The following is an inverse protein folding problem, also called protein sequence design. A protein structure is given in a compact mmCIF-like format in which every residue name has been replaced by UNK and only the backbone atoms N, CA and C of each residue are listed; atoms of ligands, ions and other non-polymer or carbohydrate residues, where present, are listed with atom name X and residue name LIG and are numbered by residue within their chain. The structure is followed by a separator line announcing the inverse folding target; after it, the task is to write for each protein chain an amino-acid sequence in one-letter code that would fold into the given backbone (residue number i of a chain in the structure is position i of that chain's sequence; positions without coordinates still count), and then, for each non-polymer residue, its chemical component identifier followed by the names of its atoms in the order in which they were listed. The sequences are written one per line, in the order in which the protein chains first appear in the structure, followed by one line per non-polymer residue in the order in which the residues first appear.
data_IF_602872495395
#
_entry.id   IF_602872495395
#
_cell.length_a   1.000
_cell.length_b   1.000
_cell.length_c   1.000
_cell.angle_alpha   90.00
_cell.angle_beta   90.00
_cell.angle_gamma   90.00
#
_symmetry.space_group_name_H-M   'P 1'
#
loop_
_entity.id
_entity.type
_entity.pdbx_description
1 polymer ?
#
# COMPACT_ATOMS: atom_id res chain seq x y z
N UNK A 1 -12.09 -18.25 46.80
CA UNK A 1 -12.84 -17.00 46.32
C UNK A 1 -12.42 -16.61 45.01
N UNK A 2 -13.72 -15.40 44.45
CA UNK A 2 -14.27 -15.70 43.10
C UNK A 2 -14.14 -14.39 42.75
N UNK A 3 -13.20 -13.94 41.50
CA UNK A 3 -13.32 -12.54 41.22
C UNK A 3 -13.73 -12.57 39.66
N UNK A 4 -14.47 -11.24 39.33
CA UNK A 4 -14.88 -11.15 37.99
C UNK A 4 -14.40 -9.92 37.38
N UNK A 5 -14.10 -10.00 36.19
CA UNK A 5 -13.53 -8.77 35.56
C UNK A 5 -14.28 -9.04 34.29
N UNK A 6 -14.98 -7.58 33.83
CA UNK A 6 -15.94 -7.23 32.65
C UNK A 6 -15.10 -6.43 32.18
N UNK A 7 -15.04 -6.69 30.91
CA UNK A 7 -14.65 -5.69 29.92
C UNK A 7 -15.58 -4.51 29.66
N UNK A 8 -15.61 -3.43 29.81
CA UNK A 8 -16.03 -2.18 29.69
C UNK A 8 -17.24 -2.08 28.77
N UNK A 9 -18.60 -1.77 29.06
CA UNK A 9 -19.33 -1.73 27.38
C UNK A 9 -18.60 -0.26 27.24
N UNK A 10 -18.28 -0.67 26.01
CA UNK A 10 -18.22 0.39 24.84
C UNK A 10 -19.86 0.67 23.85
N UNK A 11 -19.74 1.90 24.14
CA UNK A 11 -20.84 2.71 22.54
C UNK A 11 -20.27 1.85 21.47
N UNK A 12 -21.15 1.07 20.45
CA UNK A 12 -20.55 0.68 19.42
C UNK A 12 -19.94 1.29 18.78
N UNK A 13 -18.90 1.27 17.91
CA UNK A 13 -18.38 2.43 16.72
C UNK A 13 -19.48 1.91 15.74
N UNK A 14 -19.81 3.20 15.83
CA UNK A 14 -20.45 4.22 14.37
C UNK A 14 -19.75 4.91 13.36
N UNK A 15 -18.30 4.84 13.36
CA UNK A 15 -17.45 4.83 12.00
C UNK A 15 -17.34 3.88 11.04
N UNK A 16 -17.33 4.23 9.77
CA UNK A 16 -17.12 3.88 8.49
C UNK A 16 -15.48 3.23 8.77
N UNK A 17 -15.19 2.05 8.42
CA UNK A 17 -14.38 1.34 8.01
C UNK A 17 -13.37 2.00 7.20
N UNK A 18 -13.97 2.39 6.13
CA UNK A 18 -13.13 3.08 4.57
C UNK A 18 -12.31 4.36 5.49
N UNK A 19 -13.53 5.17 6.08
CA UNK A 19 -13.42 6.22 6.08
C UNK A 19 -11.68 6.25 7.24
N UNK A 20 -11.66 5.27 8.14
CA UNK A 20 -11.06 5.10 9.31
C UNK A 20 -9.64 4.66 8.25
N UNK A 21 -9.18 4.25 7.39
CA UNK A 21 -8.35 3.50 6.74
C UNK A 21 -7.75 5.15 5.81
N UNK A 22 -8.99 5.45 5.12
CA UNK A 22 -8.21 6.42 4.64
C UNK A 22 -7.71 8.18 5.09
N UNK A 23 -8.51 8.26 6.40
CA UNK A 23 -7.78 9.00 7.46
C UNK A 23 -6.37 8.58 7.62
N UNK A 24 -6.03 7.39 8.00
CA UNK A 24 -4.84 6.68 8.61
C UNK A 24 -3.77 7.29 7.51
N UNK A 25 -4.56 6.31 6.09
CA UNK A 25 -3.26 6.34 5.18
C UNK A 25 -3.24 7.81 4.91
N UNK A 26 -4.13 8.88 5.03
CA UNK A 26 -3.55 10.29 4.64
C UNK A 26 -2.44 10.49 5.17
N UNK A 27 -2.63 10.20 6.75
CA UNK A 27 -1.44 10.88 7.85
C UNK A 27 -0.61 10.17 7.66
N UNK A 28 -0.55 9.05 7.21
CA UNK A 28 0.67 7.97 7.19
C UNK A 28 1.86 8.56 6.23
N UNK A 29 0.99 8.79 5.09
CA UNK A 29 1.31 9.52 3.62
C UNK A 29 2.41 10.51 4.43
N UNK A 30 1.69 11.36 4.54
CA UNK A 30 2.00 12.71 4.87
C UNK A 30 3.61 12.42 5.74
N UNK A 31 2.90 11.70 7.05
CA UNK A 31 4.16 11.25 7.90
C UNK A 31 5.63 10.84 7.38
N UNK A 32 5.41 9.99 6.80
CA UNK A 32 6.38 9.05 5.79
C UNK A 32 7.28 10.06 5.01
N UNK A 33 6.58 10.93 4.33
CA UNK A 33 7.27 11.81 3.37
C UNK A 33 8.06 12.68 4.34
N UNK A 34 7.90 13.15 5.21
CA UNK A 34 8.58 13.94 5.85
C UNK A 34 9.88 13.35 6.92
N UNK A 35 9.70 12.21 6.87
CA UNK A 35 11.23 11.26 7.99
C UNK A 35 11.94 10.97 7.11
N UNK A 36 11.84 11.15 6.09
CA UNK A 36 12.75 10.42 4.71
C UNK A 36 12.69 8.89 4.84
N UNK A 37 11.79 8.18 5.33
CA UNK A 37 11.41 7.07 5.41
C UNK A 37 11.69 6.05 4.63
N UNK A 38 12.74 4.81 4.88
CA UNK A 38 12.81 4.00 4.12
C UNK A 38 11.60 2.69 3.67
N UNK A 39 11.51 2.46 2.23
CA UNK A 39 10.25 1.97 1.94
C UNK A 39 9.98 0.70 2.50
N UNK A 40 10.96 0.13 3.16
CA UNK A 40 11.15 -1.48 3.29
C UNK A 40 10.81 -1.25 5.00
N UNK A 41 10.88 -0.11 5.71
CA UNK A 41 10.84 -0.14 7.10
C UNK A 41 8.78 0.03 7.29
N UNK A 42 8.68 0.89 6.56
CA UNK A 42 7.13 1.50 7.01
C UNK A 42 5.86 0.32 6.07
N UNK A 43 6.31 0.25 5.16
CA UNK A 43 5.45 -0.23 4.39
C UNK A 43 4.98 -1.62 4.96
N UNK A 44 5.76 -2.94 4.82
CA UNK A 44 4.92 -3.54 6.04
C UNK A 44 4.34 -3.30 7.49
N UNK A 45 4.71 -2.10 8.18
CA UNK A 45 3.75 -1.96 9.44
C UNK A 45 2.74 -1.33 8.83
N UNK A 46 2.40 -0.50 7.90
CA UNK A 46 1.20 -0.16 7.23
C UNK A 46 0.48 -1.03 6.46
N UNK A 47 0.55 -2.65 6.03
CA UNK A 47 -0.03 -2.97 5.49
C UNK A 47 -0.36 -4.06 6.68
N UNK A 48 0.20 -4.37 7.90
CA UNK A 48 -0.06 -5.18 8.95
C UNK A 48 -1.31 -4.22 9.49
N UNK A 49 -1.12 -2.74 9.93
CA UNK A 49 -2.22 -2.23 10.51
C UNK A 49 -3.83 -2.15 9.45
N UNK A 50 -4.00 -2.15 8.38
CA UNK A 50 -4.87 -2.32 7.15
C UNK A 50 -5.92 -3.26 7.15
N UNK A 51 -4.60 -4.63 7.43
CA UNK A 51 -5.40 -5.95 7.18
C UNK A 51 -5.78 -5.78 8.83
N UNK A 52 -5.04 -5.80 9.95
CA UNK A 52 -5.81 -5.46 11.80
C UNK A 52 -7.27 -4.79 11.83
N UNK A 53 -7.18 -3.89 11.00
CA UNK A 53 -8.29 -2.79 11.41
C UNK A 53 -9.40 -3.75 10.44
N UNK A 54 -9.09 -3.71 9.12
CA UNK A 54 -10.60 -4.74 8.41
C UNK A 54 -10.81 -5.87 9.32
N UNK A 55 -10.04 -7.14 9.95
CA UNK A 55 -9.84 -7.92 10.98
C UNK A 55 -10.58 -7.40 11.84
N UNK A 56 -10.76 -6.55 12.95
CA UNK A 56 -11.16 -6.04 13.83
C UNK A 56 -12.51 -5.69 13.60
N UNK A 57 -12.86 -4.85 12.31
CA UNK A 57 -13.92 -4.90 12.35
C UNK A 57 -14.92 -5.62 11.72
N UNK A 58 -14.77 -6.51 10.99
CA UNK A 58 -15.04 -7.60 10.58
C UNK A 58 -15.63 -8.81 12.10
N UNK A 59 -14.89 -8.57 13.24
CA UNK A 59 -15.06 -8.96 14.41
C UNK A 59 -16.34 -9.91 14.73
N UNK A 60 -16.88 -10.77 15.04
CA UNK A 60 -18.08 -11.67 15.15
C UNK A 60 -18.18 -12.15 16.19
N UNK A 61 -19.05 -12.41 17.01
CA UNK A 61 -19.20 -13.32 18.16
C UNK A 61 -18.50 -14.50 18.28
N UNK A 62 -17.94 -15.35 17.13
CA UNK A 62 -17.50 -16.31 17.46
C UNK A 62 -15.65 -16.35 17.32
N UNK A 63 -15.46 -15.21 17.30
CA UNK A 63 -13.86 -14.76 17.22
C UNK A 63 -13.04 -15.37 18.34
N UNK A 64 -13.19 -16.11 19.24
CA UNK A 64 -12.30 -17.12 20.13
C UNK A 64 -12.45 -18.33 19.99
N UNK A 65 -13.25 -19.10 19.06
CA UNK A 65 -14.04 -20.45 18.47
C UNK A 65 -15.27 -20.72 19.69
N UNK A 66 -15.04 -22.05 19.49
CA UNK A 66 -15.91 -22.78 20.73
C UNK A 66 -15.97 -22.82 21.88
N UNK A 67 -14.24 -23.10 22.86
CA UNK A 67 -13.77 -23.08 23.69
C UNK A 67 -12.16 -23.93 23.82
N UNK A 68 -12.03 -24.04 24.44
CA UNK A 68 -10.49 -24.88 24.68
C UNK A 68 -11.11 -26.28 25.56
N UNK A 69 -11.68 -27.28 24.71
CA UNK A 69 -11.87 -28.66 25.62
C UNK A 69 -11.08 -29.36 26.11
N UNK A 70 -10.22 -29.53 25.10
CA UNK A 70 -8.80 -29.85 25.13
C UNK A 70 -7.48 -29.39 26.21
N UNK A 71 -7.83 -28.60 26.05
CA UNK A 71 -6.90 -27.91 27.16
C UNK A 71 -6.23 -26.37 26.27
N UNK A 72 -6.15 -26.58 24.91
CA UNK A 72 -5.50 -26.18 23.78
C UNK A 72 -6.59 -24.61 23.36
N UNK A 73 -6.00 -23.66 23.57
CA UNK A 73 -6.92 -22.55 22.39
C UNK A 73 -7.43 -23.04 21.01
N UNK A 74 -8.14 -22.74 20.83
CA UNK A 74 -9.07 -23.05 19.37
C UNK A 74 -7.63 -21.97 18.28
N UNK A 75 -7.53 -22.46 16.78
CA UNK A 75 -6.81 -21.65 15.73
C UNK A 75 -7.78 -20.21 15.78
N UNK A 76 -8.96 -19.73 16.15
CA UNK A 76 -9.96 -18.73 16.19
C UNK A 76 -9.26 -17.82 17.30
N UNK A 77 -8.67 -18.16 18.31
CA UNK A 77 -7.94 -17.60 19.71
C UNK A 77 -7.28 -17.10 19.50
N UNK A 78 -6.28 -17.71 18.65
CA UNK A 78 -4.67 -17.30 18.46
C UNK A 78 -4.47 -16.96 17.23
N UNK A 79 -5.74 -16.76 15.94
CA UNK A 79 -5.72 -15.57 15.39
C UNK A 79 -6.49 -14.43 15.61
N UNK A 80 -6.92 -13.88 16.42
CA UNK A 80 -7.02 -13.22 17.39
C UNK A 80 -6.54 -12.48 18.02
N UNK A 81 -5.55 -13.46 19.01
CA UNK A 81 -4.43 -13.14 19.99
C UNK A 81 -2.91 -12.24 18.89
N UNK A 82 -2.85 -12.87 18.08
CA UNK A 82 -1.77 -12.79 16.97
C UNK A 82 -1.96 -11.24 15.90
N UNK A 83 -3.33 -11.00 15.74
CA UNK A 83 -3.75 -10.05 14.99
C UNK A 83 -3.80 -8.66 16.08
N UNK A 84 -4.14 -8.75 17.07
CA UNK A 84 -3.61 -7.50 17.93
C UNK A 84 -3.12 -7.57 18.32
N UNK A 85 -1.61 -8.54 18.58
CA UNK A 85 -0.41 -8.02 19.21
C UNK A 85 0.38 -7.09 17.25
N UNK A 86 -0.18 -7.89 16.64
CA UNK A 86 0.86 -7.16 15.69
C UNK A 86 0.16 -5.70 14.77
N UNK A 87 -1.28 -5.52 15.60
CA UNK A 87 -1.65 -3.84 15.32
C UNK A 87 -0.89 -3.47 16.56
N UNK A 88 -0.97 -3.51 17.54
CA UNK A 88 -0.34 -3.04 18.63
C UNK A 88 0.56 -2.34 18.67
N UNK A 89 1.95 -3.42 18.23
CA UNK A 89 2.89 -3.36 18.20
C UNK A 89 3.80 -2.38 16.82
N UNK A 90 2.52 -2.45 15.77
CA UNK A 90 2.31 -1.85 14.47
C UNK A 90 2.91 -0.51 15.02
N UNK A 91 1.57 0.39 15.97
CA UNK A 91 1.14 1.30 16.52
C UNK A 91 2.05 2.07 17.43
N UNK A 92 2.45 1.36 18.08
CA UNK A 92 3.83 1.45 18.97
C UNK A 92 4.92 2.00 17.80
N UNK A 93 5.09 1.33 17.35
CA UNK A 93 6.64 1.21 16.05
C UNK A 93 6.65 2.79 15.55
N UNK A 94 4.87 2.94 14.91
CA UNK A 94 4.74 4.32 14.39
C UNK A 94 5.00 5.73 15.27
N UNK A 95 4.20 5.22 16.47
CA UNK A 95 4.16 5.98 17.56
C UNK A 95 5.72 6.87 17.66
N UNK A 96 6.25 5.46 18.25
CA UNK A 96 7.16 6.36 18.53
C UNK A 96 8.24 6.42 17.22
N UNK A 97 8.07 6.48 16.46
CA UNK A 97 8.83 6.92 15.00
C UNK A 97 8.62 8.48 14.85
N UNK A 98 7.48 8.29 14.64
CA UNK A 98 6.58 9.86 14.52
C UNK A 98 6.20 10.68 15.07
N UNK A 99 5.48 10.33 16.66
CA UNK A 99 5.11 11.24 17.59
C UNK A 99 5.32 11.25 18.86
N UNK A 100 6.76 10.39 19.66
CA UNK A 100 6.83 10.00 21.07
C UNK A 100 6.15 10.17 22.08
N UNK A 101 4.72 9.81 21.32
CA UNK A 101 3.23 9.87 23.04
C UNK A 101 3.25 8.36 23.32
N UNK A 102 2.38 8.56 24.09
CA UNK A 102 1.52 7.52 24.71
C UNK A 102 0.84 6.23 23.85
N UNK A 103 1.40 5.21 24.31
CA UNK A 103 0.68 3.76 23.89
C UNK A 103 -0.93 4.27 23.69
N UNK A 104 -1.72 3.75 22.73
CA UNK A 104 -3.19 3.10 23.09
C UNK A 104 -3.17 2.44 24.60
N UNK A 105 -4.50 2.54 25.60
CA UNK A 105 -4.75 2.31 26.30
C UNK A 105 -5.50 0.51 26.08
N UNK A 106 -5.03 -0.25 25.89
CA UNK A 106 -5.51 -1.16 25.31
C UNK A 106 -5.05 -2.76 26.28
N UNK A 107 -4.49 -2.41 27.11
CA UNK A 107 -4.27 -2.99 28.42
C UNK A 107 -4.66 -4.21 29.00
N UNK A 108 -6.13 -4.14 28.88
CA UNK A 108 -7.25 -5.41 29.37
C UNK A 108 -7.31 -6.74 28.32
N UNK A 109 -6.69 -6.02 26.81
CA UNK A 109 -6.60 -6.86 25.58
C UNK A 109 -5.39 -7.50 25.47
N UNK A 110 -4.42 -6.81 26.21
CA UNK A 110 -3.05 -7.00 25.97
C UNK A 110 -2.92 -8.09 26.92
N UNK A 111 -3.54 -8.16 27.74
CA UNK A 111 -3.92 -9.34 29.16
C UNK A 111 -4.40 -10.56 28.89
N UNK A 112 -5.42 -10.04 28.02
CA UNK A 112 -6.01 -11.47 27.27
C UNK A 112 -5.31 -11.88 26.10
N UNK A 113 -4.26 -10.97 25.64
CA UNK A 113 -4.00 -11.57 24.09
C UNK A 113 -3.05 -12.65 25.24
N UNK A 114 -2.12 -12.08 25.98
CA UNK A 114 -1.38 -12.71 26.81
C UNK A 114 -1.38 -14.13 27.28
N UNK A 115 -2.72 -14.09 27.85
CA UNK A 115 -3.23 -15.62 28.65
C UNK A 115 -3.21 -16.46 27.67
N UNK A 116 -4.03 -16.05 26.06
CA UNK A 116 -3.91 -16.73 25.16
C UNK A 116 -2.90 -17.41 24.73
N UNK A 117 -2.22 -16.47 24.35
CA UNK A 117 -0.70 -16.99 23.80
C UNK A 117 0.14 -18.20 24.38
N UNK A 118 0.15 -17.46 25.78
CA UNK A 118 0.60 -18.21 26.77
C UNK A 118 0.38 -19.58 27.62
N UNK A 119 -0.75 -19.81 27.04
CA UNK A 119 -1.64 -21.05 27.63
C UNK A 119 -0.55 -22.47 28.03
N UNK A 120 -0.46 -22.86 28.73
CA UNK A 120 0.48 -23.62 29.50
C UNK A 120 1.69 -23.58 29.74
N UNK A 121 2.00 -21.81 30.28
CA UNK A 121 3.13 -21.71 31.13
C UNK A 121 2.65 -20.05 31.94
N UNK A 122 2.75 -19.73 32.72
CA UNK A 122 3.12 -19.32 33.92
C UNK A 122 3.26 -17.72 33.58
N UNK A 123 2.30 -17.13 34.21
CA UNK A 123 2.02 -15.35 33.39
C UNK A 123 2.38 -14.97 34.62
N UNK A 124 3.71 -13.96 34.87
CA UNK A 124 3.77 -13.46 35.88
C UNK A 124 2.67 -12.00 35.93
N UNK A 125 2.20 -11.74 34.91
CA UNK A 125 1.73 -9.63 34.84
C UNK A 125 0.38 -9.96 33.89
N UNK A 126 -1.18 -10.08 34.28
CA UNK A 126 -2.06 -10.09 34.13
C UNK A 126 -3.21 -9.85 34.83
N UNK A 127 -4.14 -8.62 34.40
CA UNK A 127 -4.65 -7.72 35.22
C UNK A 127 -4.76 -7.30 36.73
N UNK A 128 -4.75 -5.92 36.64
CA UNK A 128 -4.83 -5.82 37.87
C UNK A 128 -5.84 -6.15 39.20
N UNK A 129 -5.53 -7.19 39.05
CA UNK A 129 -6.58 -8.09 40.14
C UNK A 129 -5.61 -8.62 41.19
N UNK A 130 -6.73 -8.80 42.38
CA UNK A 130 -6.48 -9.04 44.03
C UNK A 130 -4.70 -10.78 43.48
N UNK A 131 -6.39 -11.10 42.56
CA UNK A 131 -5.65 -13.17 42.44
C UNK A 131 -4.39 -12.79 41.64
N UNK A 132 -4.22 -12.21 40.59
CA UNK A 132 -3.40 -11.92 40.19
C UNK A 132 -2.09 -11.63 40.49
N UNK A 133 -2.12 -10.60 41.64
CA UNK A 133 -1.05 -9.95 42.13
C UNK A 133 -0.77 -10.88 43.69
N UNK A 134 -1.59 -11.75 43.89
CA UNK A 134 -1.09 -12.27 45.37
C UNK A 134 -0.51 -13.79 45.12
N UNK A 135 -0.64 -14.05 43.88
CA UNK A 135 -0.41 -15.85 43.51
C UNK A 135 0.88 -16.16 42.59
N UNK A 136 1.35 -16.92 43.02
CA UNK A 136 2.45 -17.06 42.08
C UNK A 136 2.63 -17.47 40.13
N UNK A 137 1.40 -18.32 40.62
CA UNK A 137 1.21 -18.35 39.32
C UNK A 137 -0.55 -18.62 38.48
N UNK A 138 -0.44 -18.21 37.52
CA UNK A 138 -1.89 -17.58 36.91
C UNK A 138 -1.81 -18.62 35.05
N UNK A 139 -3.00 -19.52 34.88
CA UNK A 139 -2.75 -19.89 33.65
C UNK A 139 -4.20 -19.83 33.33
N UNK A 140 -4.13 -19.75 32.12
CA UNK A 140 -5.33 -19.31 31.65
C UNK A 140 -6.20 -21.24 31.60
N UNK A 141 -7.29 -21.43 32.14
CA UNK A 141 -8.09 -22.62 32.43
C UNK A 141 -9.14 -22.68 31.22
N UNK A 142 -10.50 -22.30 31.04
CA UNK A 142 -11.42 -22.37 30.01
C UNK A 142 -11.80 -21.31 29.24
N UNK A 143 -11.71 -21.51 28.03
CA UNK A 143 -12.46 -20.51 27.13
C UNK A 143 -13.81 -20.85 26.95
N UNK A 144 -14.79 -20.43 27.16
CA UNK A 144 -16.19 -21.14 27.10
C UNK A 144 -17.30 -20.38 26.65
N UNK A 145 -18.07 -20.17 25.36
CA UNK A 145 -18.46 -19.36 24.58
C UNK A 145 -20.01 -19.63 24.94
N UNK A 146 -20.90 -18.15 24.97
CA UNK A 146 -22.41 -18.36 25.45
C UNK A 146 -23.12 -19.54 25.06
N UNK A 147 -22.92 -20.30 24.01
CA UNK A 147 -23.91 -22.09 24.01
C UNK A 147 -23.23 -22.92 24.76
N UNK A 148 -22.13 -22.92 25.44
CA UNK A 148 -21.69 -23.77 25.96
C UNK A 148 -22.74 -24.59 27.14
N UNK A 149 -22.70 -25.91 27.19
CA UNK A 149 -24.06 -26.18 27.81
C UNK A 149 -24.60 -26.07 29.47
N UNK A 150 -23.39 -25.87 29.97
CA UNK A 150 -23.82 -25.08 31.80
C UNK A 150 -24.21 -23.31 31.65
N UNK A 151 -25.77 -23.52 30.89
CA UNK A 151 -26.61 -22.27 31.12
C UNK A 151 -26.20 -21.05 32.17
N UNK A 152 -25.64 -21.84 33.55
CA UNK A 152 -25.52 -21.12 34.50
C UNK A 152 -24.00 -20.25 34.58
N UNK A 153 -23.08 -20.61 33.62
CA UNK A 153 -22.27 -20.01 34.28
C UNK A 153 -21.83 -18.66 33.08
N UNK A 154 -23.45 -17.95 32.56
CA UNK A 154 -22.71 -16.69 32.75
C UNK A 154 -23.84 -15.54 33.28
N UNK A 155 -23.78 -14.26 33.53
CA UNK A 155 -24.71 -13.66 34.15
C UNK A 155 -25.73 -13.06 33.33
N UNK A 156 -27.39 -13.09 34.02
CA UNK A 156 -28.45 -13.24 33.50
C UNK A 156 -29.09 -11.69 32.96
N UNK A 157 -28.17 -10.85 33.18
CA UNK A 157 -28.79 -9.26 32.60
C UNK A 157 -27.53 -9.14 31.59
N UNK A 158 -26.46 -9.78 31.21
CA UNK A 158 -25.98 -8.65 30.28
C UNK A 158 -25.52 -10.13 28.71
N UNK A 159 -25.21 -9.37 27.52
CA UNK A 159 -24.84 -10.45 26.67
C UNK A 159 -23.59 -10.55 26.54
N UNK A 160 -22.93 -11.36 27.04
CA UNK A 160 -21.66 -11.43 26.75
C UNK A 160 -21.43 -12.75 25.83
N UNK A 161 -20.46 -12.85 24.43
CA UNK A 161 -19.89 -14.14 23.95
C UNK A 161 -19.46 -14.68 24.33
N UNK A 162 -18.36 -14.25 25.61
CA UNK A 162 -17.35 -15.61 25.99
C UNK A 162 -17.27 -15.47 27.36
N UNK A 163 -16.98 -16.35 28.56
CA UNK A 163 -16.69 -16.06 29.72
C UNK A 163 -14.83 -17.11 29.48
N UNK A 164 -14.13 -16.45 30.06
CA UNK A 164 -12.80 -16.71 30.31
C UNK A 164 -11.95 -16.98 31.59
N UNK A 165 -11.60 -18.37 31.93
CA UNK A 165 -11.26 -18.63 33.12
C UNK A 165 -9.94 -19.12 33.35
N UNK A 166 -9.69 -18.34 34.69
CA UNK A 166 -8.33 -17.84 34.58
C UNK A 166 -8.12 -18.83 36.20
N UNK A 167 -7.41 -19.43 36.40
CA UNK A 167 -6.17 -20.44 37.17
C UNK A 167 -5.71 -19.80 37.81
N UNK A 168 -5.84 -19.70 39.39
CA UNK A 168 -4.08 -19.66 39.98
C UNK A 168 -3.77 -21.41 41.20
N UNK A 169 -2.64 -21.20 40.84
CA UNK A 169 -2.09 -21.90 42.26
C UNK A 169 -2.60 -22.04 43.74
N UNK A 170 -2.92 -20.82 44.11
CA UNK A 170 -3.28 -20.41 45.08
C UNK A 170 -1.87 -20.36 45.86
N UNK A 171 -0.67 -20.47 45.39
CA UNK A 171 0.61 -20.18 45.87
C UNK A 171 1.39 -18.77 45.99
N UNK A 172 1.01 -18.13 47.21
CA UNK A 172 1.43 -16.66 47.32
C UNK A 172 2.79 -16.15 47.40
N UNK A 173 3.29 -15.27 46.59
CA UNK A 173 4.14 -14.94 46.14
C UNK A 173 4.86 -14.52 46.90
N UNK A 174 4.60 -13.75 48.47
CA UNK A 174 5.45 -13.39 49.16
C UNK A 174 6.14 -14.38 50.25
N UNK A 175 5.75 -16.25 49.67
CA UNK A 175 6.62 -17.24 50.69
C UNK A 175 7.73 -17.86 49.47
N UNK A 176 8.87 -18.00 49.52
CA UNK A 176 9.81 -18.88 49.01
C UNK A 176 9.12 -20.35 48.15
N UNK A 177 9.66 -20.78 47.24
CA UNK A 177 9.47 -21.81 46.37
C UNK A 177 9.45 -23.01 47.03
N UNK A 178 10.68 -22.96 48.40
CA UNK A 178 10.39 -24.27 48.54
C UNK A 178 10.15 -24.58 49.83
N UNK A 179 9.25 -24.14 50.59
CA UNK A 179 8.24 -24.08 51.60
C UNK A 179 6.79 -24.55 50.96
N UNK A 180 6.59 -25.27 49.77
CA UNK A 180 5.26 -25.66 49.59
C UNK A 180 4.94 -27.09 50.12
N UNK A 181 4.03 -26.87 51.07
CA UNK A 181 3.49 -28.09 51.91
C UNK A 181 2.96 -29.05 50.93
N UNK A 182 3.12 -29.85 50.85
CA UNK A 182 2.65 -31.24 50.19
C UNK A 182 1.53 -31.16 50.31
N UNK A 183 0.59 -31.35 51.50
CA UNK A 183 -0.70 -31.19 51.97
C UNK A 183 -2.06 -29.94 51.61
N UNK A 184 -1.55 -28.79 50.91
CA UNK A 184 -1.56 -27.62 50.56
C UNK A 184 -3.06 -27.93 49.27
N UNK A 185 -3.09 -29.20 48.57
CA UNK A 185 -3.75 -29.35 47.33
C UNK A 185 -5.00 -30.20 47.75
N UNK A 186 -5.14 -30.46 49.00
CA UNK A 186 -6.20 -31.58 48.90
C UNK A 186 -7.19 -30.37 50.34
N UNK A 187 -6.56 -29.38 50.41
CA UNK A 187 -7.67 -28.29 51.49
C UNK A 187 -8.16 -27.09 50.97
N UNK A 188 -8.04 -27.17 49.43
CA UNK A 188 -8.46 -26.01 48.86
C UNK A 188 -9.18 -26.58 47.93
N UNK A 189 -10.38 -25.65 47.20
CA UNK A 189 -11.33 -26.22 46.60
C UNK A 189 -10.68 -25.92 44.78
N UNK A 190 -10.53 -26.75 44.16
CA UNK A 190 -9.51 -26.98 42.35
C UNK A 190 -10.49 -25.87 41.48
N UNK A 191 -10.98 -25.20 42.06
CA UNK A 191 -12.09 -24.14 41.50
C UNK A 191 -11.26 -23.04 41.03
N UNK A 192 -11.83 -22.49 39.70
CA UNK A 192 -11.05 -21.55 38.97
C UNK A 192 -11.19 -19.89 39.80
N UNK A 193 -10.34 -19.33 39.85
CA UNK A 193 -10.44 -18.06 40.85
C UNK A 193 -10.80 -17.03 40.18
N UNK A 194 -10.42 -16.43 39.00
CA UNK A 194 -10.68 -15.46 38.43
C UNK A 194 -11.81 -15.79 36.83
N UNK A 195 -12.74 -14.75 36.37
CA UNK A 195 -13.14 -15.37 35.13
C UNK A 195 -13.53 -13.74 34.56
N UNK A 196 -12.83 -14.04 33.68
CA UNK A 196 -13.14 -12.59 32.63
C UNK A 196 -14.65 -12.56 31.34
N UNK A 197 -15.35 -12.01 31.18
CA UNK A 197 -16.55 -11.57 30.44
C UNK A 197 -16.33 -10.99 29.17
N UNK A 198 -16.41 -11.86 28.22
CA UNK A 198 -15.93 -10.54 26.80
C UNK A 198 -16.94 -10.64 26.13
N UNK A 199 -17.35 -9.54 25.55
CA UNK A 199 -18.05 -9.63 24.18
C UNK A 199 -17.69 -9.20 23.10
N UNK A 200 -18.08 -9.67 21.47
CA UNK A 200 -17.36 -9.03 20.64
C UNK A 200 -17.44 -7.81 20.26
N UNK A 201 -18.75 -7.00 20.64
CA UNK A 201 -19.04 -5.56 20.26
C UNK A 201 -18.44 -4.89 20.76
N UNK A 202 -18.15 -5.05 22.39
CA UNK A 202 -17.10 -3.65 23.51
C UNK A 202 -15.78 -4.34 22.70
N UNK A 203 -14.78 -5.69 22.86
CA UNK A 203 -13.44 -5.54 22.26
C UNK A 203 -13.45 -4.55 20.61
N UNK A 204 -14.66 -5.26 19.67
CA UNK A 204 -14.16 -4.48 18.33
C UNK A 204 -14.38 -2.80 18.71
N UNK A 205 -15.65 -2.54 19.07
CA UNK A 205 -15.40 -0.93 19.34
C UNK A 205 -14.14 -0.26 20.40
N UNK A 206 -13.99 -1.07 21.55
CA UNK A 206 -12.60 -0.93 22.09
C UNK A 206 -11.44 -0.24 21.01
N UNK A 207 -11.20 -1.59 20.27
CA UNK A 207 -9.63 -1.43 19.27
C UNK A 207 -10.10 -0.24 18.29
N UNK A 208 -10.98 -0.13 17.74
CA UNK A 208 -11.60 0.59 16.86
C UNK A 208 -11.24 2.08 17.60
N UNK A 209 -12.07 2.70 18.06
CA UNK A 209 -11.95 3.75 19.24
C UNK A 209 -10.31 4.20 19.16
N UNK A 210 -9.48 3.16 19.86
CA UNK A 210 -8.32 3.53 20.05
C UNK A 210 -7.82 4.03 19.17
N UNK A 211 -7.73 3.55 17.91
CA UNK A 211 -7.27 3.20 16.32
C UNK A 211 -7.74 4.78 15.85
N UNK A 212 -8.75 4.39 15.95
CA UNK A 212 -9.43 6.41 15.74
C UNK A 212 -9.04 7.24 16.43
N UNK A 213 -8.35 7.10 17.55
CA UNK A 213 -7.75 8.34 18.38
C UNK A 213 -6.54 8.52 18.13
N UNK A 214 -5.48 6.92 17.68
CA UNK A 214 -4.22 7.15 17.20
C UNK A 214 -4.32 7.70 15.43
N UNK A 215 -5.03 7.91 14.81
CA UNK A 215 -5.36 8.54 13.67
C UNK A 215 -5.49 9.91 13.56
N UNK A 216 -6.40 10.24 14.29
CA UNK A 216 -6.81 11.34 15.17
C UNK A 216 -5.42 12.49 14.98
N UNK A 217 -4.23 11.47 16.03
CA UNK A 217 -2.72 11.86 16.58
C UNK A 217 -2.42 12.46 15.53
N UNK A 218 -2.25 11.56 15.00
CA UNK A 218 -1.59 11.44 13.47
C UNK A 218 -2.01 12.61 12.50
N UNK A 219 -3.11 12.44 12.11
CA UNK A 219 -3.97 13.57 11.22
C UNK A 219 -3.19 15.12 11.78
N UNK A 220 -3.62 15.17 13.48
CA UNK A 220 -3.06 16.39 13.78
C UNK A 220 -1.81 17.13 13.14
N UNK A 221 -0.82 15.86 13.74
CA UNK A 221 0.82 16.25 13.60
C UNK A 221 0.42 16.43 11.96
N UNK A 222 0.25 15.59 11.15
CA UNK A 222 -0.05 15.94 9.53
C UNK A 222 -0.02 17.64 9.22
N UNK A 223 -1.11 17.51 10.05
CA UNK A 223 -1.97 18.66 9.75
C UNK A 223 -1.14 20.16 9.97
N UNK A 224 -0.33 20.24 11.33
CA UNK A 224 0.38 20.93 12.02
C UNK A 224 2.08 21.29 11.03
N UNK A 225 2.49 20.31 10.59
CA UNK A 225 3.31 20.04 9.90
C UNK A 225 3.12 20.60 8.52
N UNK A 226 2.23 19.81 7.78
CA UNK A 226 1.55 20.87 6.28
C UNK A 226 1.66 22.08 6.52
N UNK A 227 0.65 22.90 7.35
CA UNK A 227 1.03 24.44 8.02
C UNK A 227 2.09 24.81 7.92
N UNK A 228 3.00 23.98 8.23
CA UNK A 228 5.07 24.94 8.63
C UNK A 228 5.74 23.87 7.41
N UNK A 229 5.38 23.38 6.27
CA UNK A 229 6.14 24.08 5.16
C UNK A 229 5.99 25.07 4.59
N UNK A 230 6.82 25.81 5.17
CA UNK A 230 7.66 27.08 4.14
C UNK A 230 8.29 25.90 3.29
N UNK A 231 7.20 26.15 2.14
CA UNK A 231 8.14 26.57 0.74
C UNK A 231 8.82 27.65 0.82
N UNK A 232 9.77 27.48 0.88
CA UNK A 232 10.89 28.58 0.98
C UNK A 232 10.62 29.83 -0.33
N UNK A 233 10.12 31.02 0.20
CA UNK A 233 9.57 31.71 -0.47
C UNK A 233 10.41 32.25 -1.50
N UNK A 234 10.96 31.09 -2.79
CA UNK A 234 11.66 31.68 -3.89
C UNK A 234 10.37 32.01 -5.03
N UNK A 235 9.25 31.64 -4.61
CA UNK A 235 8.13 31.88 -5.54
C UNK A 235 8.22 33.15 -6.38
N UNK A 236 9.36 33.95 -5.89
CA UNK A 236 8.85 35.09 -6.98
C UNK A 236 9.78 35.47 -8.34
N UNK A 237 10.77 34.79 -8.60
CA UNK A 237 11.46 34.03 -9.74
C UNK A 237 10.36 33.32 -10.20
N UNK A 238 10.58 32.08 -9.70
CA UNK A 238 10.03 30.69 -10.76
C UNK A 238 8.88 31.09 -11.33
N UNK A 239 7.82 31.58 -11.03
CA UNK A 239 6.31 32.00 -11.39
C UNK A 239 6.15 33.11 -12.98
N UNK A 240 7.64 33.41 -13.13
CA UNK A 240 7.59 33.84 -14.70
C UNK A 240 8.12 32.42 -15.90
N UNK A 241 8.62 31.62 -15.72
CA UNK A 241 8.98 30.71 -16.44
C UNK A 241 8.44 29.78 -17.11
N UNK A 242 8.16 29.76 -18.60
CA UNK A 242 7.47 29.12 -19.08
C UNK A 242 8.47 27.79 -19.53
N UNK A 243 8.07 26.63 -19.21
CA UNK A 243 8.99 25.33 -19.23
C UNK A 243 8.72 24.67 -20.96
N UNK A 244 7.70 24.94 -21.63
CA UNK A 244 7.52 24.93 -22.66
C UNK A 244 7.24 26.07 -23.76
N UNK A 245 7.91 26.06 -24.71
CA UNK A 245 7.45 27.30 -25.71
C UNK A 245 6.65 26.26 -26.71
N UNK A 246 5.66 26.73 -26.91
CA UNK A 246 4.54 26.74 -27.35
C UNK A 246 4.79 27.48 -28.94
N UNK A 247 5.39 28.02 -29.47
CA UNK A 247 6.00 28.22 -30.56
C UNK A 247 6.71 27.49 -31.48
N UNK A 248 7.85 27.18 -30.50
CA UNK A 248 8.85 25.96 -31.01
C UNK A 248 8.76 24.51 -30.58
N UNK A 249 8.08 24.24 -29.60
CA UNK A 249 7.71 22.74 -29.02
C UNK A 249 8.66 22.69 -28.40
N UNK A 250 9.85 23.38 -28.01
CA UNK A 250 11.04 23.37 -27.49
C UNK A 250 10.76 23.37 -25.57
N UNK A 251 11.10 22.12 -24.98
CA UNK A 251 10.93 22.10 -23.45
C UNK A 251 12.78 22.79 -22.79
N UNK A 252 12.24 23.44 -22.07
CA UNK A 252 13.50 24.14 -20.79
C UNK A 252 14.07 22.82 -19.94
N UNK A 253 14.68 21.84 -20.29
CA UNK A 253 15.06 20.99 -19.16
C UNK A 253 15.98 21.08 -17.91
N UNK A 254 16.40 22.42 -18.27
CA UNK A 254 17.54 22.85 -17.40
C UNK A 254 16.43 23.14 -16.01
N UNK A 255 15.46 24.33 -16.30
CA UNK A 255 14.67 24.78 -15.61
C UNK A 255 13.72 23.77 -15.10
N UNK A 256 12.81 22.86 -15.67
CA UNK A 256 12.15 21.17 -15.01
C UNK A 256 13.31 20.98 -14.15
N UNK A 257 14.36 20.91 -14.48
CA UNK A 257 15.49 19.66 -13.66
C UNK A 257 15.78 20.72 -12.16
N UNK A 258 16.20 21.83 -12.32
CA UNK A 258 16.13 22.65 -10.60
C UNK A 258 14.87 22.72 -10.08
N UNK A 259 13.33 22.92 -10.97
CA UNK A 259 12.02 22.26 -9.90
C UNK A 259 12.29 20.82 -9.25
N UNK A 260 12.49 20.06 -10.00
CA UNK A 260 12.35 18.72 -8.91
C UNK A 260 12.76 18.54 -8.27
N UNK A 261 14.30 19.17 -8.26
CA UNK A 261 15.34 19.27 -7.37
C UNK A 261 14.38 19.25 -5.58
N UNK A 262 13.84 20.05 -5.75
CA UNK A 262 13.01 20.50 -4.58
C UNK A 262 11.45 20.04 -4.38
N UNK A 263 11.32 19.84 -2.97
CA UNK A 263 11.14 18.58 -2.31
C UNK A 263 10.69 17.32 -2.83
N UNK A 264 10.41 17.32 -4.32
CA UNK A 264 9.96 15.92 -5.21
C UNK A 264 11.48 14.75 -4.77
N UNK A 265 10.76 13.29 -4.30
CA UNK A 265 11.36 11.92 -4.60
C UNK A 265 11.90 11.58 -5.79
N UNK A 266 11.38 12.35 -6.66
CA UNK A 266 11.84 12.03 -8.08
C UNK A 266 13.36 12.95 -8.14
N UNK A 267 13.95 13.70 -7.83
CA UNK A 267 15.48 14.28 -7.91
C UNK A 267 16.27 13.74 -6.35
N UNK A 268 17.09 12.44 -6.51
CA UNK A 268 17.77 12.58 -5.46
C UNK A 268 19.74 11.87 -6.36
N UNK A 269 20.58 12.22 -5.30
CA UNK A 269 22.03 11.97 -5.40
C UNK A 269 22.30 10.63 -4.70
N UNK A 270 22.84 9.68 -5.86
CA UNK A 270 23.58 8.47 -4.75
C UNK A 270 25.10 7.88 -5.78
N UNK A 271 25.96 7.32 -5.20
CA UNK A 271 27.39 7.09 -5.22
C UNK A 271 27.63 8.77 -6.65
N UNK A 272 27.36 9.65 -6.28
CA UNK A 272 27.64 11.04 -6.66
C UNK A 272 27.25 11.18 -7.82
N UNK A 273 26.09 10.46 -8.74
CA UNK A 273 25.60 10.93 -9.58
C UNK A 273 23.95 11.34 -9.73
N UNK A 274 23.22 12.04 -10.13
CA UNK A 274 21.96 12.65 -9.76
C UNK A 274 20.86 12.30 -10.85
N UNK A 275 20.20 11.24 -10.35
CA UNK A 275 19.10 10.68 -10.66
C UNK A 275 17.67 11.55 -10.81
N UNK A 276 17.08 11.27 -11.52
CA UNK A 276 15.84 12.01 -11.78
C UNK A 276 14.64 12.10 -13.04
N UNK A 277 13.62 11.29 -12.70
CA UNK A 277 13.24 10.29 -13.84
C UNK A 277 13.15 11.77 -15.23
N UNK A 278 12.90 12.49 -14.96
CA UNK A 278 12.77 13.45 -16.02
C UNK A 278 13.74 13.78 -17.13
N UNK A 279 15.13 13.19 -16.88
CA UNK A 279 16.18 12.89 -17.77
C UNK A 279 15.91 11.25 -18.59
N UNK A 280 15.08 10.64 -18.21
CA UNK A 280 14.83 9.55 -19.35
C UNK A 280 13.65 10.33 -20.40
N UNK A 281 12.73 10.96 -19.97
CA UNK A 281 11.72 11.71 -20.80
C UNK A 281 12.71 12.35 -21.81
N UNK A 282 13.85 13.28 -21.54
CA UNK A 282 14.13 14.30 -22.15
C UNK A 282 15.41 13.06 -23.04
N UNK A 283 15.48 12.05 -22.64
CA UNK A 283 16.55 11.09 -23.97
C UNK A 283 15.83 10.37 -25.08
N UNK A 284 14.49 10.24 -24.53
CA UNK A 284 12.91 9.91 -25.05
C UNK A 284 12.90 11.01 -26.26
N UNK A 285 12.83 12.29 -25.73
CA UNK A 285 12.81 13.59 -26.82
C UNK A 285 13.77 14.07 -27.81
N UNK A 286 14.98 13.55 -27.45
CA UNK A 286 15.88 13.85 -27.91
C UNK A 286 16.13 12.75 -29.11
N UNK A 287 16.17 11.33 -28.59
CA UNK A 287 16.47 10.00 -30.01
C UNK A 287 14.84 10.00 -30.89
N UNK A 288 13.86 10.54 -30.55
CA UNK A 288 13.19 10.84 -31.67
C UNK A 288 13.25 11.51 -32.83
N UNK A 289 14.28 12.48 -32.46
CA UNK A 289 14.93 13.48 -33.93
C UNK A 289 15.75 12.34 -35.09
N UNK A 290 16.39 11.12 -34.37
CA UNK A 290 17.51 10.65 -34.75
C UNK A 290 16.29 9.73 -35.52
N UNK A 291 15.72 9.46 -35.25
CA UNK A 291 15.03 7.90 -35.81
C UNK A 291 13.86 8.62 -37.02
N UNK A 292 14.10 7.63 -37.92
CA UNK A 292 12.68 7.71 -39.25
C UNK A 292 11.45 7.21 -39.18
N UNK A 293 10.96 8.53 -38.18
CA UNK A 293 9.16 8.29 -37.82
C UNK A 293 8.08 8.89 -38.72
N UNK A 294 7.33 7.99 -39.06
CA UNK A 294 6.40 9.30 -39.97
C UNK A 294 5.53 10.82 -38.56
N UNK A 295 5.20 11.28 -39.31
CA UNK A 295 5.47 12.87 -38.79
C UNK A 295 3.82 12.94 -37.54
N UNK A 296 3.03 11.45 -37.56
CA UNK A 296 1.77 11.62 -36.67
C UNK A 296 2.57 10.94 -35.93
N UNK A 297 3.35 10.23 -35.84
CA UNK A 297 4.06 9.22 -34.50
C UNK A 297 4.79 10.26 -33.97
N UNK A 298 5.75 11.06 -34.68
CA UNK A 298 6.79 11.90 -34.26
C UNK A 298 5.80 13.10 -33.52
N UNK A 299 4.78 13.45 -34.20
CA UNK A 299 3.87 14.48 -33.33
C UNK A 299 3.53 14.41 -31.67
N UNK A 300 3.08 12.64 -31.98
CA UNK A 300 2.14 11.99 -30.57
C UNK A 300 3.01 11.71 -29.42
N UNK A 301 4.36 11.53 -29.64
CA UNK A 301 5.52 11.09 -29.17
C UNK A 301 5.86 12.50 -28.34
N UNK A 302 6.60 13.40 -29.40
CA UNK A 302 6.52 14.74 -28.61
C UNK A 302 5.29 15.21 -27.61
N UNK A 303 3.69 15.23 -28.28
CA UNK A 303 2.63 15.98 -27.50
C UNK A 303 2.25 15.03 -25.99
N UNK A 304 2.97 13.74 -25.64
CA UNK A 304 2.84 12.74 -24.92
C UNK A 304 3.68 13.61 -23.42
N UNK A 305 4.76 14.12 -24.07
CA UNK A 305 6.11 14.27 -23.36
C UNK A 305 5.94 15.87 -22.68
N UNK A 306 5.04 16.81 -24.22
CA UNK A 306 4.61 18.10 -23.82
C UNK A 306 3.74 18.25 -22.57
N UNK A 307 2.73 16.97 -22.58
CA UNK A 307 1.19 17.04 -21.56
C UNK A 307 2.23 16.44 -20.39
N UNK A 308 2.85 15.71 -20.39
CA UNK A 308 3.44 15.20 -18.85
C UNK A 308 3.94 16.38 -18.22
N UNK A 309 5.15 16.76 -18.94
CA UNK A 309 5.73 18.09 -18.39
C UNK A 309 4.97 19.45 -18.16
N UNK A 310 4.39 19.62 -18.39
CA UNK A 310 2.45 20.58 -18.09
C UNK A 310 1.95 19.75 -17.23
N UNK A 311 1.27 19.12 -17.63
CA UNK A 311 0.91 18.33 -16.34
C UNK A 311 1.67 18.42 -14.67
N UNK A 312 3.08 18.21 -14.95
CA UNK A 312 3.84 18.31 -13.99
C UNK A 312 3.78 19.65 -13.01
N UNK A 313 4.20 20.85 -14.22
CA UNK A 313 4.18 22.08 -14.07
C UNK A 313 3.23 22.84 -12.89
N UNK A 314 1.37 22.22 -14.10
CA UNK A 314 0.22 22.88 -13.14
C UNK A 314 0.54 22.10 -11.92
N UNK A 315 0.76 20.78 -11.63
CA UNK A 315 0.33 20.43 -10.24
C UNK A 315 1.68 20.81 -9.30
N UNK A 316 2.91 21.19 -10.05
CA UNK A 316 4.20 21.53 -8.58
C UNK A 316 3.29 23.05 -8.15
N UNK A 317 2.95 24.08 -8.43
CA UNK A 317 2.57 25.11 -8.55
C UNK A 317 1.26 25.13 -7.65
N UNK A 318 0.20 24.26 -7.89
CA UNK A 318 -1.08 23.48 -7.31
C UNK A 318 -0.49 23.94 -5.03
N UNK A 319 -0.67 24.28 -4.78
CA UNK A 319 -0.75 24.45 -3.37
C UNK A 319 -1.69 23.61 -2.28
N UNK A 320 -2.33 23.12 -3.26
CA UNK A 320 -3.25 21.80 -2.74
C UNK A 320 -2.70 20.70 -3.39
N UNK A 321 -1.78 20.05 -4.09
CA UNK A 321 -1.46 19.25 -4.28
C UNK A 321 -0.02 18.78 -4.15
N UNK A 322 -0.37 17.69 -2.89
CA UNK A 322 1.06 17.33 -2.09
C UNK A 322 1.96 16.95 -2.94
N UNK A 323 3.80 17.05 -2.53
CA UNK A 323 4.26 17.03 -3.80
C UNK A 323 4.44 15.52 -3.99
N UNK A 324 4.08 14.31 -3.25
CA UNK A 324 4.02 13.15 -3.84
C UNK A 324 2.74 12.37 -4.49
N UNK A 325 1.86 13.38 -4.43
CA UNK A 325 0.71 13.70 -5.89
C UNK A 325 1.23 14.73 -6.93
N UNK A 326 2.41 14.79 -7.16
CA UNK A 326 3.05 15.57 -8.51
C UNK A 326 2.84 14.14 -9.47
N UNK A 327 2.23 14.82 -10.87
CA UNK A 327 2.46 13.88 -12.03
C UNK A 327 3.56 13.58 -12.54
N UNK A 328 3.74 12.13 -12.55
CA UNK A 328 4.85 11.50 -12.72
C UNK A 328 5.67 11.61 -14.32
N UNK A 329 7.02 12.02 -14.08
CA UNK A 329 7.93 12.44 -15.33
C UNK A 329 8.38 10.83 -15.44
N UNK A 330 7.95 9.95 -15.35
CA UNK A 330 8.71 8.46 -15.58
C UNK A 330 7.91 8.26 -17.03
N UNK A 331 8.97 8.14 -17.78
CA UNK A 331 8.59 7.40 -19.18
C UNK A 331 7.94 6.29 -19.06
N UNK A 332 7.85 5.12 -18.26
CA UNK A 332 7.06 4.08 -18.15
C UNK A 332 5.99 4.46 -17.86
N UNK A 333 5.11 5.36 -16.90
CA UNK A 333 4.02 6.21 -16.45
C UNK A 333 3.13 6.94 -17.88
N UNK A 334 4.00 7.48 -18.29
CA UNK A 334 3.97 8.68 -19.50
C UNK A 334 3.14 8.22 -21.11
N UNK A 335 4.05 6.81 -21.14
CA UNK A 335 4.00 6.03 -22.23
C UNK A 335 3.26 4.58 -21.53
N UNK A 336 2.59 4.31 -20.90
CA UNK A 336 1.99 3.02 -20.28
C UNK A 336 0.98 2.83 -21.11
N UNK A 337 0.21 3.96 -21.49
CA UNK A 337 -1.22 3.73 -22.52
C UNK A 337 -0.81 3.14 -23.94
N UNK A 338 0.20 3.34 -24.47
CA UNK A 338 0.63 2.88 -25.78
C UNK A 338 1.81 1.50 -25.63
N UNK A 339 2.34 0.95 -24.26
CA UNK A 339 3.13 0.11 -24.20
C UNK A 339 2.51 -1.33 -24.24
N UNK A 340 2.55 -2.49 -24.92
CA UNK A 340 1.93 -3.31 -25.22
C UNK A 340 1.72 -3.71 -23.69
N UNK A 341 -0.14 -4.27 -23.68
CA UNK A 341 -0.31 -4.72 -22.25
C UNK A 341 -0.68 -6.02 -21.88
N UNK A 342 -0.01 -6.82 -23.11
CA UNK A 342 -1.10 -8.58 -23.25
C UNK A 342 0.47 -9.03 -23.06
N UNK A 343 1.10 -9.20 -22.15
CA UNK A 343 2.25 -10.15 -22.07
C UNK A 343 2.30 -10.79 -20.42
N UNK A 344 2.77 -12.05 -20.37
CA UNK A 344 3.03 -12.55 -19.27
C UNK A 344 4.36 -11.65 -18.75
N UNK A 345 3.99 -11.31 -16.98
CA UNK A 345 5.25 -10.92 -16.50
C UNK A 345 5.83 -9.12 -17.30
N UNK A 346 5.04 -8.64 -17.98
CA UNK A 346 5.30 -6.68 -18.33
C UNK A 346 6.16 -6.26 -17.41
N UNK A 347 5.75 -5.92 -15.86
CA UNK A 347 5.72 -5.08 -14.96
C UNK A 347 6.95 -5.42 -14.35
N UNK A 348 7.41 -6.83 -14.40
CA UNK A 348 8.66 -7.71 -14.08
C UNK A 348 9.54 -7.13 -14.84
N UNK A 349 9.37 -7.70 -16.14
CA UNK A 349 10.55 -7.38 -16.98
C UNK A 349 10.47 -5.88 -17.43
N UNK A 350 9.78 -5.11 -17.52
CA UNK A 350 10.08 -3.67 -17.53
C UNK A 350 10.84 -2.97 -16.25
N UNK A 351 10.69 -3.51 -15.14
CA UNK A 351 11.16 -3.42 -14.30
C UNK A 351 12.47 -3.79 -13.86
N UNK A 352 13.10 -5.22 -14.47
CA UNK A 352 14.34 -5.81 -14.73
C UNK A 352 14.96 -4.84 -15.81
N UNK A 353 14.52 -4.34 -16.61
CA UNK A 353 15.09 -3.45 -17.79
C UNK A 353 15.86 -2.45 -17.32
N UNK A 354 14.99 -1.68 -16.72
CA UNK A 354 15.38 -0.29 -16.06
C UNK A 354 16.42 -0.71 -14.47
N UNK A 355 16.72 -1.81 -14.13
CA UNK A 355 17.30 -2.33 -12.88
C UNK A 355 18.25 -2.93 -13.55
N UNK A 356 18.40 -3.59 -14.36
CA UNK A 356 19.70 -4.71 -14.86
C UNK A 356 20.39 -4.10 -15.84
N UNK A 357 19.60 -3.61 -16.93
CA UNK A 357 20.30 -3.77 -18.35
C UNK A 357 20.22 -1.74 -18.68
N UNK A 358 19.53 -1.13 -18.29
CA UNK A 358 19.67 0.36 -18.22
C UNK A 358 19.34 1.53 -17.01
N UNK A 359 20.33 0.56 -16.12
CA UNK A 359 20.36 1.08 -14.22
C UNK A 359 20.28 2.78 -14.53
N UNK A 360 21.27 3.63 -15.52
CA UNK A 360 21.22 4.70 -15.75
C UNK A 360 20.29 5.80 -16.59
N UNK A 361 19.57 5.06 -17.33
CA UNK A 361 18.65 5.80 -17.97
C UNK A 361 18.11 6.99 -17.76
N UNK A 362 17.88 7.02 -16.37
CA UNK A 362 17.53 8.50 -15.70
C UNK A 362 18.79 8.98 -14.95
N UNK A 363 19.82 9.10 -15.30
CA UNK A 363 21.40 9.25 -14.43
C UNK A 363 21.91 9.85 -15.50
N UNK A 364 21.89 11.92 -15.22
CA UNK A 364 22.78 12.43 -15.98
C UNK A 364 24.33 11.87 -15.84
N UNK A 365 25.27 11.69 -16.80
CA UNK A 365 26.51 11.03 -16.81
C UNK A 365 27.00 9.75 -16.24
N UNK A 366 25.49 8.89 -16.05
CA UNK A 366 26.10 7.50 -15.72
C UNK A 366 27.46 6.71 -16.68
N UNK A 367 27.81 5.68 -16.11
CA UNK A 367 28.96 4.81 -16.27
C UNK A 367 27.95 3.57 -16.64
N UNK A 368 27.94 3.10 -17.72
CA UNK A 368 27.16 2.34 -18.02
C UNK A 368 27.47 1.02 -17.60
N UNK A 369 26.58 0.67 -16.55
CA UNK A 369 26.76 -1.06 -16.23
C UNK A 369 26.64 -2.19 -17.07
N UNK A 370 27.59 -3.55 -16.79
CA UNK A 370 27.41 -4.35 -18.08
C UNK A 370 26.25 -4.66 -17.68
N UNK A 371 25.27 -5.10 -18.70
CA UNK A 371 23.63 -5.18 -18.87
C UNK A 371 23.90 -6.64 -18.69
N UNK A 372 22.56 -6.90 -18.03
CA UNK A 372 22.23 -8.50 -18.00
C UNK A 372 21.39 -8.86 -19.04
N UNK A 373 22.35 -9.48 -20.22
CA UNK A 373 22.06 -10.36 -21.37
C UNK A 373 21.05 -10.90 -21.24
N UNK A 374 20.61 -11.86 -20.18
CA UNK A 374 19.91 -13.24 -20.26
C UNK A 374 18.04 -12.22 -20.01
N UNK A 375 18.10 -10.90 -19.49
CA UNK A 375 17.10 -10.47 -19.16
C UNK A 375 17.00 -9.11 -20.47
N UNK A 376 18.20 -9.48 -20.95
CA UNK A 376 17.50 -8.07 -22.25
C UNK A 376 17.10 -8.92 -23.66
N UNK A 377 17.78 -10.27 -23.60
CA UNK A 377 17.27 -11.27 -24.59
C UNK A 377 15.94 -11.62 -23.87
N UNK A 378 15.21 -11.90 -23.14
CA UNK A 378 14.00 -12.10 -22.08
C UNK A 378 12.85 -11.64 -22.99
N UNK A 379 13.52 -10.07 -22.75
CA UNK A 379 12.44 -8.65 -23.21
C UNK A 379 12.39 -8.56 -24.64
N UNK A 380 13.93 -8.62 -25.60
CA UNK A 380 13.65 -8.50 -26.38
C UNK A 380 12.77 -9.47 -27.31
N UNK A 381 13.05 -10.52 -26.93
CA UNK A 381 12.06 -11.79 -27.32
C UNK A 381 10.29 -11.38 -27.09
N UNK A 382 10.23 -10.94 -26.06
CA UNK A 382 8.67 -10.92 -25.79
C UNK A 382 8.10 -9.28 -26.51
N UNK A 383 9.11 -8.46 -26.60
CA UNK A 383 8.55 -7.50 -27.20
C UNK A 383 8.52 -7.45 -28.80
N UNK A 384 9.07 -9.30 -29.54
CA UNK A 384 9.19 -9.39 -31.31
C UNK A 384 7.67 -9.78 -30.92
N UNK A 385 7.21 -10.73 -30.31
CA UNK A 385 5.81 -11.26 -30.33
C UNK A 385 4.75 -10.13 -30.47
N UNK A 386 4.86 -8.96 -29.95
CA UNK A 386 4.02 -7.45 -29.66
C UNK A 386 3.99 -7.07 -31.57
N UNK A 387 5.32 -7.48 -31.73
CA UNK A 387 5.23 -6.73 -33.35
C UNK A 387 6.39 -5.49 -33.22
N UNK A 388 6.74 -5.05 -32.25
CA UNK A 388 7.40 -3.90 -32.43
C UNK A 388 9.04 -3.93 -32.80
N UNK A 389 9.24 -5.41 -33.40
CA UNK A 389 10.78 -5.69 -33.63
C UNK A 389 11.97 -4.54 -33.76
N UNK A 390 12.42 -4.54 -32.73
CA UNK A 390 13.41 -3.41 -31.79
C UNK A 390 14.81 -4.23 -32.94
N UNK A 391 15.48 -2.86 -33.53
CA UNK A 391 16.57 -3.88 -34.11
C UNK A 391 17.63 -2.58 -33.21
N UNK A 392 19.15 -3.36 -33.09
CA UNK A 392 19.78 -3.19 -32.48
C UNK A 392 21.61 -2.59 -33.08
N UNK A 393 21.47 -1.38 -32.88
CA UNK A 393 22.89 -1.05 -33.42
C UNK A 393 23.93 -0.98 -32.49
N UNK A 394 24.97 -2.18 -32.65
CA UNK A 394 26.13 -2.54 -31.70
C UNK A 394 27.16 -1.51 -31.84
N UNK A 395 27.16 -0.88 -32.36
CA UNK A 395 27.98 0.52 -33.00
C UNK A 395 27.82 1.50 -31.89
N UNK A 396 26.56 1.90 -31.93
CA UNK A 396 26.23 3.00 -31.58
C UNK A 396 26.90 3.36 -29.89
N UNK A 397 26.97 4.20 -29.73
CA UNK A 397 27.26 4.60 -27.75
C UNK A 397 25.78 4.65 -27.31
N UNK A 398 26.30 4.31 -26.40
CA UNK A 398 24.63 4.11 -25.67
C UNK A 398 23.62 3.53 -26.04
N UNK A 399 24.05 2.04 -26.49
CA UNK A 399 23.02 1.09 -27.18
C UNK A 399 21.76 0.81 -26.52
N UNK A 400 21.61 0.03 -25.39
CA UNK A 400 21.19 -0.16 -24.27
C UNK A 400 19.78 1.01 -23.84
N UNK A 401 20.40 2.22 -23.70
CA UNK A 401 19.60 3.13 -23.79
C UNK A 401 18.86 3.65 -24.96
N UNK A 402 19.45 3.30 -25.85
CA UNK A 402 18.76 3.77 -27.13
C UNK A 402 17.73 2.83 -27.63
N UNK A 403 17.99 1.52 -27.02
CA UNK A 403 17.34 0.46 -27.36
C UNK A 403 15.45 0.72 -26.64
N UNK A 404 16.01 1.14 -25.06
CA UNK A 404 14.92 1.26 -23.92
C UNK A 404 14.28 2.30 -24.84
N UNK A 405 14.80 3.95 -24.99
CA UNK A 405 13.98 4.57 -25.76
C UNK A 405 13.06 4.24 -27.10
N UNK A 406 13.64 3.61 -27.63
CA UNK A 406 13.43 2.89 -29.59
C UNK A 406 12.08 2.26 -28.58
N UNK A 407 12.04 1.62 -27.58
CA UNK A 407 10.92 0.77 -26.94
C UNK A 407 9.57 1.71 -26.88
N UNK A 408 9.48 3.00 -26.02
CA UNK A 408 8.73 3.28 -25.73
C UNK A 408 8.24 4.46 -26.87
N UNK A 409 8.98 4.66 -28.10
CA UNK A 409 9.01 5.18 -29.35
C UNK A 409 7.99 4.61 -30.28
N UNK A 410 8.17 2.77 -30.65
CA UNK A 410 7.80 2.47 -31.17
C UNK A 410 6.79 1.47 -30.64
N UNK A 411 6.31 1.61 -29.55
CA UNK A 411 5.15 1.39 -29.08
C UNK A 411 3.81 2.41 -28.97
N UNK A 412 4.51 3.53 -29.41
CA UNK A 412 3.40 4.27 -29.74
C UNK A 412 3.65 4.44 -31.19
N UNK A 413 4.31 3.94 -32.68
CA UNK A 413 4.59 4.01 -33.60
C UNK A 413 3.57 3.30 -34.14
N UNK A 414 3.40 2.01 -33.24
CA UNK A 414 2.65 0.52 -33.75
C UNK A 414 1.16 1.41 -33.03
N UNK A 415 1.06 1.51 -32.64
CA UNK A 415 -0.48 2.10 -31.86
C UNK A 415 -1.09 3.31 -32.92
N UNK A 416 -0.57 3.80 -33.21
CA UNK A 416 -0.86 4.92 -34.43
C UNK A 416 -1.21 4.02 -35.71
N UNK A 417 -0.35 3.07 -36.36
CA UNK A 417 -0.41 2.56 -37.11
C UNK A 417 -1.42 1.57 -37.26
N UNK A 418 -1.63 0.85 -36.15
CA UNK A 418 -2.88 0.38 -35.82
C UNK A 418 -4.29 0.65 -35.60
N UNK A 419 -4.48 1.82 -35.46
CA UNK A 419 -5.21 3.07 -35.48
C UNK A 419 -5.82 3.70 -37.28
N UNK A 420 -5.02 3.63 -37.56
CA UNK A 420 -4.99 4.09 -39.11
C UNK A 420 -5.53 2.51 -40.14
N UNK A 421 -4.87 1.51 -39.42
CA UNK A 421 -5.61 0.26 -40.20
C UNK A 421 -7.07 0.06 -39.93
N UNK A 422 -7.08 0.11 -38.46
CA UNK A 422 -8.75 0.04 -38.40
C UNK A 422 -9.40 1.11 -38.88
N UNK A 423 -9.21 2.48 -39.16
CA UNK A 423 -9.53 3.92 -39.97
C UNK A 423 -9.95 2.93 -41.34
N UNK A 424 -8.99 2.87 -42.27
CA UNK A 424 -8.86 2.08 -43.33
C UNK A 424 -10.16 1.13 -43.63
N UNK A 425 -10.12 -0.06 -42.79
CA UNK A 425 -10.93 -1.11 -42.60
C UNK A 425 -12.12 -0.63 -42.36
N UNK A 426 -12.83 0.20 -41.78
CA UNK A 426 -14.12 0.73 -40.95
C UNK A 426 -14.18 1.59 -42.44
N UNK A 427 -13.59 2.44 -43.02
CA UNK A 427 -14.30 3.25 -44.44
C UNK A 427 -14.26 2.30 -45.86
N UNK A 428 -13.50 1.15 -45.51
CA UNK A 428 -13.68 0.34 -46.62
C UNK A 428 -14.90 -0.52 -46.37
N UNK A 429 -15.20 -0.94 -45.79
CA UNK A 429 -16.81 -1.47 -44.84
C UNK A 429 -17.59 -0.74 -45.37
N UNK A 430 -17.44 0.76 -44.69
CA UNK A 430 -18.87 1.19 -45.14
C UNK A 430 -18.81 1.66 -46.71
N UNK A 431 -17.86 1.69 -46.99
CA UNK A 431 -17.85 1.97 -48.84
C UNK A 431 -18.46 0.50 -49.49
N UNK A 432 -18.20 -0.34 -49.21
CA UNK A 432 -19.04 -1.81 -49.24
C UNK A 432 -20.32 -2.13 -49.29
N UNK A 433 -20.53 -1.75 -47.83
CA UNK A 433 -21.93 -1.47 -47.51
C UNK A 433 -22.95 -0.61 -48.22
N UNK A 434 -22.05 0.79 -48.85
CA UNK A 434 -22.95 2.06 -49.70
C UNK A 434 -22.84 1.66 -50.88
N UNK A 435 -22.09 0.96 -51.36
CA UNK A 435 -21.37 0.54 -52.71
C UNK A 435 -22.77 -0.21 -53.70
N UNK A 436 -23.31 -0.95 -52.85
CA UNK A 436 -24.70 -1.94 -53.98
C UNK A 436 -25.73 -1.01 -54.14
N UNK A 437 -26.16 0.71 -53.93
CA UNK A 437 -27.31 1.00 -54.31
C UNK A 437 -26.84 2.09 -55.42
N UNK A 438 -25.72 1.86 -56.17
CA UNK A 438 -25.39 2.63 -57.19
C UNK A 438 -25.31 1.36 -58.84
N UNK A 439 -25.61 0.44 -58.49
CA UNK A 439 -26.16 -0.81 -59.98
C UNK A 439 -27.40 -1.15 -60.45
N UNK A 440 -28.64 -0.31 -59.75
CA UNK A 440 -29.77 -0.57 -60.49
C UNK A 440 -30.34 0.46 -60.95
N UNK A 441 -29.89 1.03 -62.40
CA UNK A 441 -30.94 1.64 -63.08
C UNK A 441 -30.60 1.66 -64.87
N UNK A 442 -30.54 0.07 -65.12
CA UNK A 442 -31.14 0.02 -66.62
C UNK A 442 -32.06 -0.83 -66.71
N UNK A 443 -33.12 0.17 -66.67
CA UNK A 443 -34.10 -0.15 -67.67
C UNK A 443 -34.35 0.56 -69.20
N UNK A 444 -33.75 -0.42 -69.84
CA UNK A 444 -34.05 -0.28 -71.59
C UNK A 444 -35.34 -0.59 -71.62
N UNK A 445 -35.93 -0.29 -73.00
CA UNK A 445 -36.81 -0.40 -73.89
C UNK A 445 -38.19 0.50 -74.47
N UNK A 446 -38.85 0.61 -75.25
CA UNK A 446 -38.04 0.71 -76.67
C UNK A 446 -39.01 1.72 -77.53
N UNK A 447 -38.28 1.90 -78.45
CA UNK A 447 -38.90 2.79 -79.75
C UNK A 447 -40.32 1.99 -80.04
N UNK A 448 -41.35 3.05 -80.77
CA UNK A 448 -42.52 3.04 -81.81
C UNK A 448 -42.99 4.15 -81.40
N UNK A 449 -43.41 5.53 -82.27
CA UNK A 449 -43.17 5.32 -83.95
C UNK A 449 -42.86 6.26 -84.41
#
# INVERSE_FOLDING_TARGET
MHEEIRIPKQKPFDGDYKNLIENFEFAAKALTAHFNSHPNEEAPVLWIIRGAIEYFYKLDANFLGRGNDSGIPEEKADHFANNFYRLQNSMKLLSDKWYQQRNPDLSMIEDLRTLIVHSGSDVDKVFPTRICQEYKTIQLGRILDKNHPTEKLFPSEELYDYRIEIWADKKLTRFPKDKDNLDFYDENDATFDLSVYVSHEDIKSLILFEFQKFTQLLLEKSNKRLGNSTRINTQKDINKVRIIDRQTHTIKWDTLKQMVAIPSGDYYKETGSWHWQGYGLQRIYERVATLKLDNITLFKVYSLIEKAVEDYWYSYFNDFIATKKLNSLNPRVVFSQYTPSEWPHKVYLENKMALNVVTEFSIENGISSNPDLDYLCRFLQEIDTQGLHLTFDHTATNVFDNLYADYFIYSVDLEVNRLRQRQQAKAFYWRSKNGETSKRHSCRYPNLR
#
